data_IF_894535746729
#
_entry.id   IF_894535746729
#
_cell.length_a   1.000
_cell.length_b   1.000
_cell.length_c   1.000
_cell.angle_alpha   90.00
_cell.angle_beta   90.00
_cell.angle_gamma   90.00
#
_symmetry.space_group_name_H-M   'P 1'
#
loop_
_entity.id
_entity.type
_entity.pdbx_description
1 polymer ?
#
# COMPACT_ATOMS: atom_id res chain seq x y z
N UNK A 1 36.64 -21.58 18.25
CA UNK A 1 34.77 -20.94 18.08
C UNK A 1 34.34 -22.24 18.30
N UNK A 2 33.24 -22.52 19.03
CA UNK A 2 32.03 -23.80 18.97
C UNK A 2 31.77 -23.89 17.96
N UNK A 3 31.14 -25.15 17.74
CA UNK A 3 30.22 -25.41 16.28
C UNK A 3 28.70 -25.01 16.53
N UNK A 4 28.47 -24.35 17.91
CA UNK A 4 27.40 -23.78 18.67
C UNK A 4 27.20 -22.82 18.46
N UNK A 5 28.18 -22.02 18.29
CA UNK A 5 28.46 -20.39 18.36
C UNK A 5 28.36 -20.33 16.99
N UNK A 6 28.50 -21.22 16.25
CA UNK A 6 28.58 -20.93 14.50
C UNK A 6 27.49 -21.39 14.04
N UNK A 7 26.46 -22.51 14.80
CA UNK A 7 25.07 -22.42 14.03
C UNK A 7 23.95 -21.47 14.37
N UNK A 8 24.20 -20.72 15.40
CA UNK A 8 23.80 -19.46 16.05
C UNK A 8 23.82 -18.39 15.24
N UNK A 9 24.99 -17.76 15.22
CA UNK A 9 25.10 -16.45 14.21
C UNK A 9 24.62 -16.98 12.85
N UNK A 10 24.84 -18.06 12.47
CA UNK A 10 24.10 -18.73 11.07
C UNK A 10 22.66 -18.12 11.38
N UNK A 11 21.62 -18.95 12.01
CA UNK A 11 20.42 -18.48 12.25
C UNK A 11 20.01 -17.19 12.65
N UNK A 12 21.02 -16.18 13.00
CA UNK A 12 20.28 -15.21 13.54
C UNK A 12 20.85 -14.03 12.37
N UNK A 13 21.80 -14.65 11.23
CA UNK A 13 21.90 -13.80 9.91
C UNK A 13 20.91 -14.35 9.19
N UNK A 14 20.39 -15.13 8.97
CA UNK A 14 18.88 -15.77 8.08
C UNK A 14 18.29 -14.81 8.81
N UNK A 15 17.96 -14.76 10.24
CA UNK A 15 16.68 -13.95 10.78
C UNK A 15 17.36 -12.41 10.13
N UNK A 16 18.16 -11.91 10.72
CA UNK A 16 17.98 -10.47 10.09
C UNK A 16 17.67 -10.37 8.94
N UNK A 17 18.44 -10.83 7.57
CA UNK A 17 18.07 -11.27 5.89
C UNK A 17 16.57 -11.23 5.95
N UNK A 18 15.71 -11.88 6.82
CA UNK A 18 13.94 -12.42 6.23
C UNK A 18 13.67 -10.74 6.87
N UNK A 19 14.20 -10.20 7.97
CA UNK A 19 13.65 -8.92 8.80
C UNK A 19 13.82 -7.92 7.94
N UNK A 20 15.01 -7.48 7.08
CA UNK A 20 15.55 -6.25 6.31
C UNK A 20 14.75 -6.28 4.92
N UNK A 21 14.26 -7.85 4.56
CA UNK A 21 13.37 -7.85 3.45
C UNK A 21 12.10 -7.48 3.95
N UNK A 22 11.32 -7.75 4.76
CA UNK A 22 10.03 -7.37 5.32
C UNK A 22 9.98 -5.99 5.71
N UNK A 23 10.89 -5.30 6.11
CA UNK A 23 11.50 -4.07 6.48
C UNK A 23 11.42 -3.09 4.79
N UNK A 24 12.19 -3.72 3.67
CA UNK A 24 12.00 -3.01 2.69
C UNK A 24 11.02 -2.52 2.07
N UNK A 25 9.96 -4.49 1.87
CA UNK A 25 8.94 -4.57 1.53
C UNK A 25 7.93 -3.57 2.06
N UNK A 26 8.01 -3.47 3.26
CA UNK A 26 7.27 -2.31 3.97
C UNK A 26 7.22 -1.28 3.59
N UNK A 27 8.39 -0.26 3.67
CA UNK A 27 8.55 0.52 2.91
C UNK A 27 8.43 0.84 1.73
N UNK A 28 8.43 -0.13 0.66
CA UNK A 28 7.88 -0.02 -0.56
C UNK A 28 6.39 0.22 -0.27
N UNK A 29 5.72 -0.06 -0.20
CA UNK A 29 4.05 -0.55 0.07
C UNK A 29 3.65 1.08 0.49
N UNK A 30 4.42 1.44 2.20
CA UNK A 30 4.17 2.49 2.42
C UNK A 30 4.39 3.71 1.11
N UNK A 31 5.78 4.00 0.81
CA UNK A 31 5.81 4.82 -0.46
C UNK A 31 4.73 5.18 -1.74
N UNK A 32 4.35 3.57 -1.83
CA UNK A 32 3.20 3.39 -2.89
C UNK A 32 1.90 3.85 -2.70
N UNK A 33 1.18 3.75 -1.16
CA UNK A 33 0.41 4.47 -0.23
C UNK A 33 0.70 5.80 -0.60
N UNK A 34 1.70 6.29 0.02
CA UNK A 34 1.77 8.01 -0.20
C UNK A 34 1.37 8.62 -1.68
N UNK A 35 1.69 8.06 -2.53
CA UNK A 35 1.79 8.45 -3.60
C UNK A 35 0.55 8.51 -4.37
N UNK A 36 -0.21 7.30 -4.12
CA UNK A 36 -1.93 7.46 -3.96
C UNK A 36 -2.20 8.15 -2.85
N UNK A 37 -2.00 8.38 -1.91
CA UNK A 37 -2.40 9.64 -1.10
C UNK A 37 -2.78 10.99 -1.62
N UNK A 38 -1.35 11.23 -2.28
CA UNK A 38 -1.58 12.56 -3.03
C UNK A 38 -1.34 12.87 -4.21
N UNK A 39 -2.47 11.90 -4.73
CA UNK A 39 -3.39 12.64 -6.42
C UNK A 39 -4.57 12.43 -4.87
N UNK A 40 -5.14 12.17 -3.97
CA UNK A 40 -6.29 12.31 -3.54
C UNK A 40 -6.07 13.90 -3.17
N UNK A 41 -7.77 14.81 -3.67
CA UNK A 41 -7.71 16.02 -2.85
C UNK A 41 -7.64 16.08 -1.39
N UNK A 42 -7.11 17.09 -0.94
CA UNK A 42 -6.84 17.17 0.92
C UNK A 42 -8.03 17.48 1.21
N UNK A 43 -8.76 17.12 2.13
CA UNK A 43 -9.78 17.40 3.31
C UNK A 43 -9.33 18.31 4.15
N UNK A 44 -10.13 19.26 3.94
CA UNK A 44 -10.92 20.86 4.25
C UNK A 44 -10.33 20.97 5.96
N UNK A 45 -10.76 19.70 6.81
CA UNK A 45 -10.70 19.40 8.07
C UNK A 45 -8.94 19.06 8.61
N UNK A 46 -8.67 17.96 7.83
CA UNK A 46 -7.26 17.78 8.12
C UNK A 46 -6.54 17.64 7.53
N UNK A 47 -6.35 18.15 5.93
CA UNK A 47 -5.39 18.46 5.45
C UNK A 47 -4.96 17.31 4.37
N UNK A 48 -4.10 17.10 3.69
CA UNK A 48 -3.51 16.15 2.96
C UNK A 48 -3.29 14.59 3.80
N UNK A 49 -3.57 13.64 2.89
CA UNK A 49 -3.16 12.18 3.55
C UNK A 49 -4.64 11.53 4.72
N UNK A 50 -5.15 12.61 4.68
CA UNK A 50 -6.55 12.36 5.28
C UNK A 50 -7.28 11.00 5.24
N UNK A 51 -6.78 9.64 5.43
CA UNK A 51 -7.24 8.30 5.23
C UNK A 51 -8.32 7.53 5.20
N UNK A 52 -9.42 8.53 6.37
CA UNK A 52 -10.83 8.16 6.39
C UNK A 52 -11.64 8.60 4.86
N UNK A 53 -11.75 10.00 4.86
CA UNK A 53 -12.01 10.94 3.55
C UNK A 53 -11.43 10.08 2.32
N UNK A 54 -10.09 9.53 2.40
CA UNK A 54 -9.49 8.96 1.49
C UNK A 54 -10.17 7.80 1.05
N UNK A 55 -10.67 7.06 1.78
CA UNK A 55 -11.24 5.65 1.34
C UNK A 55 -12.91 5.56 1.00
N UNK A 56 -13.78 6.86 1.49
CA UNK A 56 -14.71 7.14 0.80
C UNK A 56 -14.62 7.79 -0.81
N UNK A 57 -13.34 8.71 -0.72
CA UNK A 57 -13.62 8.95 -2.46
C UNK A 57 -12.91 8.32 -3.12
N UNK A 58 -11.97 7.12 -3.19
CA UNK A 58 -12.07 5.81 -3.68
C UNK A 58 -13.03 5.02 -4.05
N UNK A 59 -13.66 4.58 -3.25
CA UNK A 59 -15.47 4.38 -2.93
C UNK A 59 -16.42 4.70 -3.94
N UNK A 60 -16.30 5.96 -3.56
CA UNK A 60 -17.13 6.69 -4.91
C UNK A 60 -16.61 7.18 -6.35
N UNK A 61 -15.48 6.80 -6.52
CA UNK A 61 -14.82 6.79 -8.02
C UNK A 61 -14.63 5.50 -8.79
N UNK A 62 -14.68 4.33 -7.84
CA UNK A 62 -14.88 3.06 -8.20
C UNK A 62 -16.26 3.13 -8.48
N UNK A 63 -17.49 3.34 -7.74
CA UNK A 63 -19.14 3.22 -8.20
C UNK A 63 -18.70 4.39 -9.58
N UNK A 64 -18.70 5.36 -9.58
CA UNK A 64 -18.38 6.35 -11.15
C UNK A 64 -18.07 5.09 -12.23
N UNK A 65 -16.71 4.82 -11.91
CA UNK A 65 -16.33 3.93 -12.94
C UNK A 65 -17.19 2.67 -13.25
N UNK A 66 -17.82 2.30 -12.65
CA UNK A 66 -19.06 1.21 -13.17
C UNK A 66 -20.19 1.87 -13.67
N UNK A 67 -20.58 3.26 -13.23
CA UNK A 67 -21.79 3.29 -13.99
C UNK A 67 -21.22 3.68 -15.24
N UNK A 68 -19.81 4.79 -15.21
CA UNK A 68 -19.53 4.98 -16.68
C UNK A 68 -19.55 3.64 -18.14
N UNK A 69 -19.02 2.64 -16.98
CA UNK A 69 -18.94 1.00 -17.96
C UNK A 69 -20.03 0.75 -18.21
N UNK A 70 -21.25 0.49 -17.29
CA UNK A 70 -22.45 0.00 -17.63
C UNK A 70 -22.94 1.13 -18.79
N UNK A 71 -23.04 2.39 -18.71
CA UNK A 71 -23.53 3.27 -19.76
C UNK A 71 -22.66 3.30 -21.18
N UNK A 72 -21.45 2.84 -21.49
CA UNK A 72 -20.67 2.78 -22.46
C UNK A 72 -21.22 1.21 -23.13
N UNK A 73 -21.31 0.64 -22.81
CA UNK A 73 -21.94 -0.67 -22.83
C UNK A 73 -23.41 -0.94 -23.44
N UNK A 74 -24.16 0.33 -23.10
CA UNK A 74 -25.86 0.56 -23.72
C UNK A 74 -25.96 1.18 -24.82
N UNK A 75 -24.89 2.28 -25.24
CA UNK A 75 -24.47 2.88 -26.61
C UNK A 75 -23.75 1.88 -27.35
N UNK A 76 -23.23 0.63 -26.99
CA UNK A 76 -22.59 0.02 -28.17
C UNK A 76 -23.33 -1.17 -28.12
N UNK A 77 -24.63 -1.16 -27.95
CA UNK A 77 -26.21 -2.37 -28.49
C UNK A 77 -26.77 -1.42 -29.67
#
# INVERSE_FOLDING_TARGET
>A
MSMELKLEIKRLKDEIKITENWLMTSNNLLEEQYRVMDEIPACSVHGNRCIPHAVEWLSRIRTLGQIIYEEDKRCLK
#
